data_IF_105858197520
#
_entry.id   IF_105858197520
#
_cell.length_a   1.000
_cell.length_b   1.000
_cell.length_c   1.000
_cell.angle_alpha   90.00
_cell.angle_beta   90.00
_cell.angle_gamma   90.00
#
_symmetry.space_group_name_H-M   'P 1'
#
loop_
_entity.id
_entity.type
_entity.pdbx_description
1 polymer ?
#
# COMPACT_ATOMS: atom_id res chain seq x y z
N UNK A 1 5.11 4.88 -3.84
CA UNK A 1 4.91 3.69 -4.64
C UNK A 1 3.41 4.46 -5.45
N UNK A 2 3.53 3.55 -6.65
CA UNK A 2 2.47 3.97 -7.95
C UNK A 2 1.77 2.89 -8.01
N UNK A 3 -0.07 3.86 -8.60
CA UNK A 3 -1.03 3.00 -8.79
C UNK A 3 -0.65 1.96 -9.51
N UNK A 4 -1.49 0.49 -9.11
CA UNK A 4 -1.28 -0.51 -10.16
C UNK A 4 -0.05 -1.01 -9.47
N UNK A 5 0.64 -0.87 -8.77
CA UNK A 5 1.69 -1.55 -8.07
C UNK A 5 1.35 -2.76 -7.31
N UNK A 6 1.56 -3.70 -7.59
CA UNK A 6 1.46 -5.09 -6.45
C UNK A 6 2.34 -4.79 -5.13
N UNK A 7 1.97 -4.73 -3.78
CA UNK A 7 2.55 -4.89 -2.68
C UNK A 7 2.34 -5.81 -1.73
N UNK A 8 3.58 -5.85 -0.66
CA UNK A 8 3.03 -6.80 0.57
C UNK A 8 2.75 -5.99 1.85
N UNK A 9 2.42 -6.46 3.13
CA UNK A 9 3.34 -5.49 4.50
C UNK A 9 4.13 -5.94 4.96
N UNK A 10 4.94 -5.24 5.13
CA UNK A 10 5.90 -6.03 6.20
C UNK A 10 5.49 -6.74 7.25
N UNK A 11 6.53 -7.72 7.17
CA UNK A 11 6.56 -8.36 8.94
C UNK A 11 6.90 -7.69 10.34
N UNK A 12 7.70 -6.67 10.01
CA UNK A 12 8.00 -6.18 11.41
C UNK A 12 6.88 -4.73 11.51
N UNK A 13 5.87 -4.06 10.32
CA UNK A 13 5.31 -3.06 9.92
C UNK A 13 3.80 -3.19 10.80
N UNK A 14 3.74 -4.70 10.93
CA UNK A 14 2.42 -5.21 11.41
C UNK A 14 1.78 -4.62 12.91
N UNK A 15 0.89 -3.56 12.40
CA UNK A 15 0.33 -3.64 13.70
C UNK A 15 -1.12 -4.17 13.90
N UNK A 16 -1.67 -3.80 14.94
CA UNK A 16 -2.93 -5.10 15.05
C UNK A 16 -4.09 -4.83 14.72
N UNK A 17 -4.01 -3.41 13.71
CA UNK A 17 -5.51 -3.02 12.62
C UNK A 17 -5.12 -4.01 11.54
N UNK A 18 -4.10 -4.96 11.42
CA UNK A 18 -3.51 -5.27 10.19
C UNK A 18 -3.84 -6.65 9.99
N UNK A 19 -3.83 -7.48 11.50
CA UNK A 19 -3.57 -8.60 11.71
C UNK A 19 -4.88 -9.63 10.94
N UNK A 20 -5.87 -9.22 10.66
CA UNK A 20 -6.50 -9.80 10.00
C UNK A 20 -6.53 -10.33 7.92
N UNK A 21 -5.26 -9.55 7.73
CA UNK A 21 -4.53 -9.87 6.63
C UNK A 21 -3.76 -10.80 6.78
N UNK A 22 -3.65 -11.97 5.74
CA UNK A 22 -2.29 -12.80 5.75
C UNK A 22 -1.05 -12.38 5.30
N UNK A 23 0.05 -12.80 6.27
CA UNK A 23 1.52 -12.33 5.88
C UNK A 23 1.59 -11.74 3.93
N UNK A 24 1.41 -12.87 3.89
CA UNK A 24 1.43 -13.37 2.18
C UNK A 24 0.36 -12.77 1.23
N UNK A 25 -0.48 -12.11 1.80
CA UNK A 25 -1.16 -11.79 0.95
C UNK A 25 -0.68 -10.76 0.01
N UNK A 26 -1.03 -9.99 -1.27
CA UNK A 26 -0.58 -9.43 -2.07
C UNK A 26 -1.89 -8.04 -1.73
N UNK A 27 -1.51 -7.25 -2.33
CA UNK A 27 -2.18 -5.88 -2.15
C UNK A 27 -1.83 -4.82 -3.69
N UNK A 28 -3.09 -4.45 -4.02
CA UNK A 28 -2.76 -3.41 -5.60
C UNK A 28 -2.69 -2.07 -4.72
N UNK A 29 -1.84 -0.80 -4.88
CA UNK A 29 -2.01 0.46 -4.88
C UNK A 29 -3.03 0.98 -5.51
N UNK A 30 -3.71 1.72 -4.73
CA UNK A 30 -5.23 2.02 -5.46
C UNK A 30 -4.20 3.32 -6.08
N UNK A 31 -3.68 4.39 -4.78
CA UNK A 31 -3.28 5.36 -4.96
C UNK A 31 -2.20 5.83 -4.06
N UNK A 32 -1.41 6.97 -4.37
CA UNK A 32 -0.44 7.57 -3.60
C UNK A 32 -0.55 8.96 -3.70
N UNK A 33 -0.42 9.43 -2.24
CA UNK A 33 -0.57 11.15 -2.00
C UNK A 33 0.11 11.90 -1.27
N UNK A 34 0.28 12.97 -0.71
CA UNK A 34 1.24 13.35 0.18
C UNK A 34 0.49 13.83 0.98
N UNK A 35 0.45 14.21 2.21
CA UNK A 35 -0.30 14.84 3.12
C UNK A 35 0.72 15.96 3.08
N UNK A 36 -0.31 17.57 2.70
CA UNK A 36 -0.06 18.45 3.17
C UNK A 36 0.35 19.51 5.01
N UNK A 37 1.30 18.87 5.21
CA UNK A 37 1.44 18.48 6.55
C UNK A 37 3.01 19.78 6.86
N UNK A 38 3.00 20.73 8.05
CA UNK A 38 3.74 21.59 8.15
C UNK A 38 5.38 20.62 8.83
N UNK A 39 5.66 19.72 8.74
CA UNK A 39 6.59 19.06 9.05
C UNK A 39 6.45 17.93 7.47
N UNK A 40 7.42 18.11 6.49
CA UNK A 40 7.50 16.99 5.07
C UNK A 40 8.47 16.02 5.96
N UNK A 41 8.83 14.98 6.66
CA UNK A 41 9.19 14.12 7.13
C UNK A 41 8.69 12.70 7.30
N UNK A 42 7.42 12.72 6.72
CA UNK A 42 6.66 11.88 6.92
C UNK A 42 6.64 11.10 5.06
N UNK A 43 6.54 10.04 5.14
CA UNK A 43 6.77 8.62 4.04
C UNK A 43 5.49 9.13 2.99
N UNK A 44 4.89 9.42 1.71
CA UNK A 44 4.12 9.15 1.27
C UNK A 44 2.97 8.31 1.19
N UNK A 45 1.82 9.03 1.23
CA UNK A 45 0.54 7.87 1.92
C UNK A 45 0.02 6.96 0.42
N UNK A 46 -0.13 6.07 0.86
CA UNK A 46 -1.01 4.75 -0.17
C UNK A 46 -1.94 4.56 0.29
N UNK A 47 -3.47 4.24 -0.27
CA UNK A 47 -4.19 3.18 -0.41
C UNK A 47 -3.74 2.16 -0.93
N UNK A 48 -4.13 0.82 -0.33
CA UNK A 48 -4.00 -0.27 -1.07
C UNK A 48 -4.91 -1.13 -0.80
N UNK A 49 -5.27 -1.92 -2.21
CA UNK A 49 -6.51 -2.96 -1.87
C UNK A 49 -5.90 -4.57 -1.59
N UNK A 50 -6.33 -5.08 -0.65
CA UNK A 50 -6.15 -6.36 -0.45
C UNK A 50 -7.12 -7.16 -1.10
N UNK A 51 -7.18 -8.04 -1.80
CA UNK A 51 -8.19 -8.56 -2.68
C UNK A 51 -8.74 -9.88 -1.43
N UNK A 52 -10.13 -9.70 -0.83
CA UNK A 52 -11.01 -10.47 0.00
C UNK A 52 -10.55 -10.15 1.57
N UNK A 53 -9.79 -9.06 1.81
CA UNK A 53 -9.52 -8.13 2.97
C UNK A 53 -10.15 -6.95 3.35
N UNK A 54 -10.26 -6.20 1.92
CA UNK A 54 -10.70 -4.82 2.20
C UNK A 54 -9.35 -4.20 1.76
N UNK A 55 -9.47 -2.31 1.88
CA UNK A 55 -8.85 -1.55 1.41
C UNK A 55 -8.11 -0.92 2.72
N UNK A 56 -6.70 -0.49 2.64
CA UNK A 56 -6.14 0.11 3.81
C UNK A 56 -5.98 1.66 3.43
N UNK A 57 -5.87 2.28 4.19
CA UNK A 57 -6.72 3.77 3.90
C UNK A 57 -5.37 4.36 4.49
N UNK A 58 -4.71 5.36 3.78
CA UNK A 58 -3.64 6.23 4.24
C UNK A 58 -2.48 6.05 5.12
N UNK A 59 -1.92 4.56 4.65
CA UNK A 59 -1.14 4.02 4.97
C UNK A 59 0.45 4.83 4.96
N UNK A 60 1.50 4.75 6.05
CA UNK A 60 2.47 4.96 5.59
C UNK A 60 3.42 3.88 4.15
N UNK A 61 3.60 4.65 3.20
CA UNK A 61 4.18 3.86 1.87
C UNK A 61 5.71 3.06 2.03
N UNK A 62 6.31 2.98 3.39
CA UNK A 62 7.46 2.29 4.02
C UNK A 62 6.78 1.31 5.09
N UNK A 63 6.10 0.39 5.23
CA UNK A 63 5.45 0.14 5.32
C UNK A 63 4.88 -1.56 4.85
N UNK A 64 5.28 -1.03 2.76
CA UNK A 64 4.82 -1.92 2.29
C UNK A 64 5.95 -2.04 1.38
N UNK A 65 6.26 -3.68 1.48
CA UNK A 65 7.13 -4.09 -0.13
C UNK A 65 6.45 -3.92 -1.36
N UNK A 66 7.44 -3.67 -2.41
CA UNK A 66 6.95 -4.22 -3.81
C UNK A 66 6.96 -5.31 -4.22
N UNK A 67 6.12 -6.33 -4.76
CA UNK A 67 6.34 -7.35 -5.31
C UNK A 67 6.26 -7.36 -6.79
N UNK A 68 5.62 -6.88 -7.20
CA UNK A 68 5.91 -6.16 -8.82
C UNK A 68 5.39 -4.90 -9.57
N UNK A 69 5.87 -4.04 -10.66
CA UNK A 69 5.24 -3.38 -11.04
C UNK A 69 4.12 -3.81 -11.96
N UNK A 70 2.82 -3.65 -11.29
CA UNK A 70 1.73 -4.21 -12.33
C UNK A 70 1.79 -3.55 -13.87
N UNK A 71 1.89 -4.31 -14.50
CA UNK A 71 1.68 -3.57 -16.34
C UNK A 71 0.59 -2.40 -15.70
N UNK A 72 0.91 -1.46 -16.32
CA UNK A 72 -0.05 0.19 -16.54
C UNK A 72 -1.30 -0.37 -17.40
N UNK A 73 -2.60 -0.36 -17.05
CA UNK A 73 -3.82 -1.11 -17.49
C UNK A 73 -3.12 -0.29 -19.29
N UNK A 74 -3.16 -0.98 -20.13
CA UNK A 74 -2.69 -0.83 -21.72
C UNK A 74 -4.29 -0.41 -22.08
N UNK A 75 -4.87 1.14 -22.10
CA UNK A 75 -5.90 1.80 -22.54
C UNK A 75 -6.32 1.13 -24.01
N UNK A 76 -7.38 0.33 -24.32
CA UNK A 76 -7.82 -0.40 -25.41
C UNK A 76 -8.55 0.28 -25.76
#
# INVERSE_FOLDING_TARGET
MKAGQIVQLKTAARAAQHMSIPPEAEGTVICTYRLLQRFPRHPDRVDVDFKDYGVLWGEASDLFEVKSCGEAPKNA
#
